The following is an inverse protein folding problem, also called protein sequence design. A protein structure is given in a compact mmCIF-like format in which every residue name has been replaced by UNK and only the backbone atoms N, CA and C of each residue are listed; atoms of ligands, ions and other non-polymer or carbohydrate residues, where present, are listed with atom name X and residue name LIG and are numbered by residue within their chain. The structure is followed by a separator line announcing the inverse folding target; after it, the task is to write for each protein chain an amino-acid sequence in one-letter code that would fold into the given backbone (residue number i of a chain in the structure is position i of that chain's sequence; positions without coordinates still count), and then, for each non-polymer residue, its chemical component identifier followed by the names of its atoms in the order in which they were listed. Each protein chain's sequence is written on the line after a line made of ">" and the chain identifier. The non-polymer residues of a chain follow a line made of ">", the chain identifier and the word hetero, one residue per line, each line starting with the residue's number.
data_IF_936672407198
#
_entry.id   IF_936672407198
#
_cell.length_a   1.000
_cell.length_b   1.000
_cell.length_c   1.000
_cell.angle_alpha   90.00
_cell.angle_beta   90.00
_cell.angle_gamma   90.00
#
_symmetry.space_group_name_H-M   'P 1'
#
loop_
_entity.id
_entity.type
_entity.pdbx_description
1 polymer ?
#
# COMPACT_ATOMS: atom_id res chain seq x y z
N UNK A 1 -11.24 16.86 18.55
CA UNK A 1 -10.78 16.52 16.87
C UNK A 1 -9.55 16.43 16.78
N UNK A 2 -8.82 15.20 15.99
CA UNK A 2 -9.50 14.05 15.42
C UNK A 2 -8.38 12.87 14.97
N UNK A 3 -8.57 11.91 16.23
CA UNK A 3 -7.27 11.15 15.73
C UNK A 3 -7.60 10.10 14.62
N UNK A 4 -7.03 10.67 13.61
CA UNK A 4 -7.14 9.98 12.07
C UNK A 4 -5.78 10.09 11.98
N UNK A 5 -4.25 10.05 12.50
CA UNK A 5 -3.42 9.95 12.10
C UNK A 5 -2.87 8.42 12.17
N UNK A 6 -3.04 7.94 13.14
CA UNK A 6 -2.44 6.34 12.91
C UNK A 6 -3.11 5.67 12.07
N UNK A 7 -4.16 6.30 11.41
CA UNK A 7 -4.41 5.53 9.76
C UNK A 7 -3.74 5.96 8.35
N UNK A 8 -2.83 6.76 8.51
CA UNK A 8 -2.08 6.39 6.96
C UNK A 8 -0.76 5.41 7.28
N UNK A 9 -0.37 5.21 8.27
CA UNK A 9 1.01 4.15 8.41
C UNK A 9 0.04 2.67 8.64
N UNK A 10 -1.04 2.49 8.78
CA UNK A 10 -1.66 1.61 8.87
C UNK A 10 -2.40 0.97 7.49
N UNK A 11 -2.49 2.05 6.72
CA UNK A 11 -3.31 1.58 5.61
C UNK A 11 -2.49 1.07 4.57
N UNK A 12 -0.45 1.03 4.47
CA UNK A 12 0.18 0.35 3.69
C UNK A 12 0.46 -1.13 5.03
N UNK A 13 -0.38 -1.43 5.50
CA UNK A 13 0.18 -2.78 6.40
C UNK A 13 -1.37 -3.46 5.65
N UNK A 14 -2.56 -2.97 5.52
CA UNK A 14 -3.65 -3.50 5.32
C UNK A 14 -4.23 -4.18 3.71
N UNK A 15 -2.78 -4.93 3.25
CA UNK A 15 -2.64 -5.75 1.92
C UNK A 15 -2.93 -7.28 2.71
N UNK A 16 -3.48 -7.26 3.13
CA UNK A 16 -4.00 -9.19 3.91
C UNK A 16 -5.26 -9.40 4.54
N UNK A 17 -6.24 -9.97 3.61
CA UNK A 17 -7.52 -10.24 4.19
C UNK A 17 -8.69 -9.38 3.66
N UNK A 18 -8.97 -9.51 2.03
CA UNK A 18 -10.42 -9.78 1.56
C UNK A 18 -10.56 -11.37 1.32
N UNK A 19 -10.54 -12.59 2.24
CA UNK A 19 -10.75 -13.52 2.04
C UNK A 19 -12.51 -13.62 1.54
N UNK A 20 -12.56 -13.76 -0.17
CA UNK A 20 -14.26 -13.90 -0.20
C UNK A 20 -15.12 -14.49 0.40
N UNK A 21 -15.86 -13.75 1.45
CA UNK A 21 -17.41 -13.79 0.90
C UNK A 21 -18.56 -13.54 0.15
N UNK A 22 -18.36 -14.49 -0.61
CA UNK A 22 -20.11 -14.50 -1.43
C UNK A 22 -20.75 -15.82 -1.22
N UNK A 23 -21.47 -15.75 -0.25
CA UNK A 23 -22.74 -16.32 0.25
C UNK A 23 -23.24 -16.96 -0.98
N UNK A 24 -23.41 -18.36 -1.29
CA UNK A 24 -24.37 -19.09 -2.12
C UNK A 24 -25.82 -18.86 -1.65
N UNK A 25 -26.66 -18.05 -2.70
CA UNK A 25 -27.71 -18.14 -2.73
C UNK A 25 -28.85 -18.06 -4.04
N UNK A 26 -29.57 -19.35 -4.18
CA UNK A 26 -30.53 -19.35 -5.34
C UNK A 26 -30.16 -20.06 -6.55
N UNK A 27 -30.45 -21.33 -6.41
CA UNK A 27 -30.85 -22.22 -7.79
C UNK A 27 -31.92 -21.83 -8.19
N UNK A 28 -32.47 -21.31 -9.51
CA UNK A 28 -33.96 -21.57 -9.76
C UNK A 28 -33.92 -23.14 -11.02
N UNK A 29 -35.18 -23.91 -10.74
CA UNK A 29 -35.23 -25.27 -11.45
C UNK A 29 -35.60 -25.14 -12.62
N UNK A 30 -36.02 -24.73 -13.29
CA UNK A 30 -36.15 -24.62 -15.05
C UNK A 30 -35.97 -24.29 -15.91
N UNK A 31 -34.98 -24.76 -16.79
CA UNK A 31 -35.06 -23.77 -18.58
C UNK A 31 -33.85 -24.63 -19.35
N UNK A 32 -33.57 -25.61 -19.79
CA UNK A 32 -33.22 -25.84 -21.47
C UNK A 32 -31.97 -26.13 -21.59
N UNK A 33 -31.65 -27.27 -22.32
CA UNK A 33 -30.23 -27.68 -22.91
C UNK A 33 -29.83 -27.03 -24.19
N UNK A 34 -28.50 -26.40 -23.68
CA UNK A 34 -27.39 -26.15 -24.63
C UNK A 34 -26.05 -26.60 -23.95
N UNK A 35 -25.89 -27.37 -24.73
CA UNK A 35 -24.33 -28.09 -24.88
C UNK A 35 -23.19 -27.75 -23.93
N UNK A 36 -23.32 -27.93 -22.67
CA UNK A 36 -22.35 -28.32 -21.60
C UNK A 36 -20.90 -28.88 -22.33
N UNK A 37 -20.29 -28.57 -22.69
CA UNK A 37 -18.83 -27.96 -22.81
C UNK A 37 -18.66 -27.43 -21.04
N UNK A 38 -17.97 -28.06 -20.37
CA UNK A 38 -17.85 -27.46 -18.56
C UNK A 38 -16.57 -26.78 -19.20
N UNK A 39 -16.43 -25.54 -18.96
CA UNK A 39 -15.43 -24.59 -19.05
C UNK A 39 -15.11 -24.99 -17.67
N UNK A 40 -13.83 -25.38 -17.72
CA UNK A 40 -13.09 -26.10 -16.41
C UNK A 40 -13.28 -24.63 -15.50
N UNK A 41 -12.50 -24.73 -14.03
CA UNK A 41 -13.24 -23.41 -12.96
C UNK A 41 -11.77 -22.31 -14.13
N UNK A 42 -12.20 -21.53 -14.30
CA UNK A 42 -11.68 -20.07 -14.77
C UNK A 42 -11.09 -19.90 -13.63
N UNK A 43 -9.99 -20.43 -13.62
CA UNK A 43 -8.76 -20.10 -13.01
C UNK A 43 -9.05 -18.42 -12.90
N UNK A 44 -8.95 -18.13 -11.26
CA UNK A 44 -9.10 -16.94 -11.19
C UNK A 44 -7.82 -16.18 -10.85
N UNK A 45 -7.10 -15.51 -12.10
CA UNK A 45 -5.79 -14.97 -11.49
C UNK A 45 -5.65 -14.86 -10.29
N UNK A 46 -4.90 -15.22 -9.59
CA UNK A 46 -4.46 -14.47 -8.54
C UNK A 46 -3.82 -12.88 -8.89
N UNK A 47 -4.71 -11.84 -7.95
CA UNK A 47 -4.35 -10.35 -8.03
C UNK A 47 -2.58 -10.86 -8.10
N UNK A 48 -1.56 -9.81 -8.76
CA UNK A 48 -0.59 -9.96 -8.51
C UNK A 48 -0.45 -8.30 -7.15
N UNK A 49 0.32 -8.97 -6.51
CA UNK A 49 1.06 -7.82 -5.73
C UNK A 49 1.58 -6.65 -6.27
N UNK A 50 0.82 -5.49 -5.49
CA UNK A 50 1.33 -3.91 -6.42
C UNK A 50 2.84 -3.95 -6.18
N UNK A 51 3.14 -3.09 -6.96
CA UNK A 51 4.68 -2.95 -7.17
C UNK A 51 4.78 -1.81 -5.98
N UNK A 52 6.20 -1.13 -6.11
CA UNK A 52 6.49 0.13 -4.87
C UNK A 52 6.01 1.61 -5.30
N UNK A 53 6.57 1.47 -6.77
CA UNK A 53 6.24 2.17 -7.66
C UNK A 53 4.38 2.55 -7.85
N UNK A 54 3.83 1.25 -8.15
CA UNK A 54 2.35 1.54 -8.22
C UNK A 54 1.61 1.89 -6.70
N UNK A 55 2.13 1.45 -5.71
CA UNK A 55 1.82 1.62 -4.11
C UNK A 55 2.02 3.12 -3.82
N UNK A 56 3.11 3.51 -4.24
CA UNK A 56 3.53 5.23 -4.40
C UNK A 56 2.26 6.07 -5.11
N UNK A 57 2.26 5.43 -6.81
CA UNK A 57 1.49 6.08 -7.13
C UNK A 57 0.22 6.37 -6.93
N UNK A 58 -0.63 5.08 -5.90
CA UNK A 58 -1.86 5.36 -5.45
C UNK A 58 -1.99 6.21 -4.03
N UNK A 59 -1.29 6.86 -3.40
CA UNK A 59 -0.74 7.63 -2.50
C UNK A 59 -0.65 8.78 -2.71
N UNK A 60 0.25 9.21 -3.65
CA UNK A 60 0.77 10.56 -3.85
C UNK A 60 0.12 11.74 -4.61
N UNK A 61 -1.26 11.50 -5.01
CA UNK A 61 -2.33 12.69 -4.74
C UNK A 61 -2.90 12.92 -3.58
N UNK A 62 -2.90 11.86 -2.68
CA UNK A 62 -3.42 12.15 -1.51
C UNK A 62 -2.99 13.09 -0.53
N UNK A 63 -1.22 12.94 -0.80
CA UNK A 63 -0.12 13.60 0.13
C UNK A 63 -0.26 14.62 -0.90
N UNK A 64 0.06 14.90 -1.94
CA UNK A 64 -0.30 16.19 -2.48
C UNK A 64 -1.19 16.82 -2.23
N UNK A 65 -2.07 16.74 -2.40
CA UNK A 65 -3.91 17.39 -1.77
C UNK A 65 -3.44 17.58 -0.14
N UNK A 66 -2.97 17.31 0.63
CA UNK A 66 -3.10 17.19 1.98
C UNK A 66 -2.06 18.32 2.75
N UNK A 67 -0.81 18.40 1.95
CA UNK A 67 0.45 19.32 2.75
C UNK A 67 0.93 20.43 1.05
N UNK A 68 -0.06 20.11 0.51
CA UNK A 68 0.14 21.42 -0.77
C UNK A 68 1.73 21.05 -1.71
N UNK A 69 1.77 20.01 -2.35
CA UNK A 69 2.87 19.78 -2.99
C UNK A 69 3.42 20.36 -4.32
N UNK A 70 4.70 21.19 -4.47
CA UNK A 70 4.76 21.18 -6.09
C UNK A 70 5.06 19.92 -6.63
N UNK A 71 5.43 20.15 -7.94
CA UNK A 71 5.88 19.29 -8.83
C UNK A 71 7.45 18.97 -8.46
N UNK A 72 8.16 19.40 -8.45
CA UNK A 72 9.36 19.12 -7.39
C UNK A 72 9.11 18.38 -6.52
N UNK A 73 8.48 18.89 -5.58
CA UNK A 73 8.60 18.79 -4.02
C UNK A 73 7.35 16.61 -4.02
N UNK A 74 6.51 17.09 -5.09
CA UNK A 74 6.28 15.61 -5.42
C UNK A 74 7.09 14.33 -5.98
N UNK A 75 8.00 14.75 -6.56
CA UNK A 75 9.17 14.47 -7.50
C UNK A 75 9.77 13.51 -6.45
N UNK A 76 10.49 14.69 -5.50
CA UNK A 76 10.94 14.65 -4.22
C UNK A 76 10.63 13.36 -3.08
N UNK A 77 9.19 13.48 -3.01
CA UNK A 77 8.59 12.64 -1.70
C UNK A 77 8.36 11.39 -2.91
N UNK A 78 7.67 11.37 -4.00
CA UNK A 78 7.21 9.91 -4.81
C UNK A 78 8.83 8.84 -4.89
N UNK A 79 9.77 9.87 -4.98
CA UNK A 79 11.17 8.90 -5.65
C UNK A 79 11.55 8.56 -3.82
N UNK A 80 11.60 8.99 -3.05
CA UNK A 80 11.75 8.71 -1.45
C UNK A 80 11.06 7.56 -1.21
N UNK A 81 9.77 7.61 -1.23
CA UNK A 81 8.43 6.82 -0.76
C UNK A 81 8.94 5.70 -1.69
N UNK A 82 9.19 5.54 -2.76
CA UNK A 82 9.21 4.48 -3.91
C UNK A 82 10.28 3.79 -3.44
N UNK A 83 11.71 4.65 -2.73
CA UNK A 83 13.03 3.99 -2.55
C UNK A 83 12.22 2.79 -1.04
N UNK A 84 11.23 3.73 -0.98
CA UNK A 84 11.23 2.88 1.29
C UNK A 84 10.35 1.59 1.37
N UNK A 85 9.18 2.53 0.10
CA UNK A 85 8.35 1.25 -0.08
C UNK A 85 8.76 -0.17 -0.32
N UNK A 86 9.88 -0.17 -1.18
CA UNK A 86 10.60 -1.38 -2.23
C UNK A 86 11.32 -2.04 -1.07
N UNK A 87 12.04 -1.20 -0.07
CA UNK A 87 12.62 -1.81 0.49
C UNK A 87 11.67 -2.78 2.11
N UNK A 88 10.68 -2.27 2.56
CA UNK A 88 9.95 -2.77 3.30
C UNK A 88 8.80 -4.41 2.67
N UNK A 89 8.91 -3.72 1.15
CA UNK A 89 8.23 -5.10 0.82
C UNK A 89 9.38 -6.26 0.48
N UNK A 90 10.91 -5.61 0.03
CA UNK A 90 11.77 -6.44 0.51
C UNK A 90 12.32 -7.31 1.42
N UNK A 91 12.15 -6.52 2.61
CA UNK A 91 12.12 -6.74 4.24
C UNK A 91 11.42 -7.64 4.54
N UNK A 92 10.25 -7.85 3.84
CA UNK A 92 8.66 -8.56 4.13
C UNK A 92 8.74 -10.10 3.23
N UNK A 93 9.68 -9.89 2.48
CA UNK A 93 10.01 -11.17 1.51
C UNK A 93 11.57 -12.04 1.84
N UNK A 94 12.29 -11.07 2.64
CA UNK A 94 13.04 -11.95 3.37
C UNK A 94 12.77 -13.29 4.91
N UNK A 95 11.28 -13.09 5.09
CA UNK A 95 10.98 -13.56 6.08
C UNK A 95 11.43 -14.22 7.47
N UNK A 96 12.29 -12.93 7.68
CA UNK A 96 13.26 -12.94 9.21
C UNK A 96 12.50 -13.42 10.44
N UNK A 97 13.11 -13.30 11.62
CA UNK A 97 12.34 -13.96 12.95
C UNK A 97 12.09 -12.17 12.94
N UNK A 98 10.84 -12.08 14.11
CA UNK A 98 10.21 -10.96 14.20
C UNK A 98 11.15 -10.33 15.03
N UNK A 99 12.31 -10.05 15.95
CA UNK A 99 13.58 -9.39 15.86
C UNK A 99 13.69 -8.10 15.31
N UNK A 100 14.60 -9.15 14.23
CA UNK A 100 15.27 -8.76 13.03
C UNK A 100 14.46 -7.87 12.17
N UNK A 101 13.06 -8.69 11.76
CA UNK A 101 12.04 -7.70 11.16
C UNK A 101 11.68 -6.19 11.85
N UNK A 102 11.55 -6.17 13.49
CA UNK A 102 11.39 -5.32 13.80
C UNK A 102 12.42 -3.72 13.52
N UNK A 103 13.95 -4.35 14.05
CA UNK A 103 14.88 -3.54 13.45
C UNK A 103 15.18 -3.31 12.56
N UNK A 104 14.30 -3.76 11.40
CA UNK A 104 14.86 -3.79 9.59
C UNK A 104 14.02 -2.71 9.43
N UNK A 105 12.47 -2.65 9.95
CA UNK A 105 11.68 -2.07 9.26
C UNK A 105 11.77 -0.48 10.52
N UNK A 106 12.36 -0.23 11.94
CA UNK A 106 12.84 0.59 12.38
C UNK A 106 14.13 1.40 11.97
N UNK A 107 14.92 0.87 11.28
CA UNK A 107 15.81 1.39 10.04
C UNK A 107 15.17 2.11 9.28
N UNK A 108 14.32 1.09 8.12
CA UNK A 108 13.85 1.81 6.78
C UNK A 108 13.12 3.07 7.28
N UNK A 109 12.53 2.99 8.49
CA UNK A 109 11.55 4.47 8.91
C UNK A 109 12.54 5.56 9.45
N UNK A 110 13.96 5.31 10.57
CA UNK A 110 14.82 6.47 10.49
C UNK A 110 15.13 6.87 9.40
N UNK A 111 15.89 6.14 7.96
CA UNK A 111 16.20 6.18 7.17
C UNK A 111 15.10 7.36 5.94
N UNK A 112 13.56 7.25 5.87
CA UNK A 112 13.00 7.50 5.41
C UNK A 112 12.67 9.04 5.96
N UNK A 113 12.62 9.04 7.40
CA UNK A 113 12.38 10.31 7.88
C UNK A 113 13.86 10.94 7.56
N UNK A 114 14.78 10.90 7.67
CA UNK A 114 16.20 11.52 7.78
C UNK A 114 16.34 11.88 6.42
N UNK A 115 15.90 11.14 5.03
CA UNK A 115 15.81 11.97 3.83
C UNK A 115 15.23 12.33 3.25
N UNK A 116 13.78 12.36 3.97
CA UNK A 116 12.13 13.11 4.08
C UNK A 116 12.80 14.63 4.15
N UNK A 117 13.31 14.50 5.34
CA UNK A 117 13.86 15.90 6.30
C UNK A 117 14.95 17.04 5.43
N UNK A 118 15.89 15.75 4.81
CA UNK A 118 16.56 16.47 3.95
C UNK A 118 16.44 16.92 2.80
N UNK A 119 15.49 16.33 1.96
CA UNK A 119 14.52 16.52 0.45
C UNK A 119 13.23 17.89 0.53
N UNK A 120 13.07 17.75 1.54
CA UNK A 120 11.96 18.88 2.10
C UNK A 120 12.31 19.86 2.46
N UNK A 121 11.35 21.11 2.22
CA UNK A 121 11.30 22.03 3.18
C UNK A 121 10.78 22.04 4.72
N UNK A 122 11.23 22.54 5.40
CA UNK A 122 10.67 21.96 6.86
C UNK A 122 9.71 21.88 7.23
N UNK A 123 8.86 23.03 6.76
CA UNK A 123 7.40 23.04 6.50
C UNK A 123 6.58 22.42 6.20
N UNK A 124 7.28 21.75 5.09
CA UNK A 124 6.30 20.80 4.27
C UNK A 124 6.74 19.14 4.66
N UNK A 125 8.17 19.04 5.16
CA UNK A 125 8.72 17.91 6.22
C UNK A 125 7.71 17.82 7.36
N UNK A 126 7.43 19.11 8.16
CA UNK A 126 6.78 18.78 9.40
C UNK A 126 5.25 18.27 9.33
N UNK A 127 4.34 18.84 8.39
CA UNK A 127 3.05 18.93 7.50
C UNK A 127 3.26 17.27 7.04
N UNK A 128 3.76 16.55 6.33
CA UNK A 128 4.58 15.16 6.31
C UNK A 128 4.24 14.21 7.34
N UNK A 129 4.80 15.07 8.38
CA UNK A 129 4.59 14.25 9.69
C UNK A 129 3.30 14.07 10.27
N UNK A 130 2.84 15.06 10.07
CA UNK A 130 1.72 15.27 11.02
C UNK A 130 0.76 14.31 10.06
N UNK A 131 0.69 14.43 8.99
CA UNK A 131 -0.22 13.31 8.11
C UNK A 131 0.16 11.69 8.39
N UNK A 132 1.27 11.68 8.82
CA UNK A 132 1.98 10.07 9.24
C UNK A 132 2.09 9.80 10.16
N UNK A 133 1.71 10.33 11.66
CA UNK A 133 1.68 10.17 12.59
C UNK A 133 -0.10 9.75 12.57
#
# INVERSE_FOLDING_TARGET
>A
MRYNGLLFFSFLLLLAGVSSLNAQTMGNPYGRQRSTIPRGPVQQKEAKPLTAPEIVAQEMPKITEAIDLNDFEQAVVSSILTKYVQQRIELQLLKLERDQMREGLENIQKNQEAELKAGLPEDKFLAFQELAK
#
